data_IF_093214690785
#
_entry.id   IF_093214690785
#
_cell.length_a   1.000
_cell.length_b   1.000
_cell.length_c   1.000
_cell.angle_alpha   90.00
_cell.angle_beta   90.00
_cell.angle_gamma   90.00
#
_symmetry.space_group_name_H-M   'P 1'
#
loop_
_entity.id
_entity.type
_entity.pdbx_description
1 polymer ?
#
# COMPACT_ATOMS: atom_id res chain seq x y z
N UNK A 1 -12.47 -30.13 -1.80
CA UNK A 1 -13.15 -29.77 -2.99
C UNK A 1 -12.91 -29.43 -4.17
N UNK A 2 -12.12 -28.36 -3.99
CA UNK A 2 -11.63 -27.39 -5.40
C UNK A 2 -10.75 -28.32 -6.15
N UNK A 3 -9.59 -28.90 -5.80
CA UNK A 3 -9.18 -29.29 -7.10
C UNK A 3 -9.71 -30.60 -8.00
N UNK A 4 -10.46 -31.35 -7.32
CA UNK A 4 -10.95 -32.44 -8.07
C UNK A 4 -11.74 -32.31 -9.23
N UNK A 5 -12.46 -31.34 -9.60
CA UNK A 5 -12.68 -30.75 -10.98
C UNK A 5 -11.27 -30.62 -11.96
N UNK A 6 -10.45 -29.67 -11.75
CA UNK A 6 -9.32 -29.72 -12.35
C UNK A 6 -8.34 -30.55 -12.47
N UNK A 7 -8.28 -31.58 -11.27
CA UNK A 7 -7.74 -32.79 -12.10
C UNK A 7 -8.52 -33.40 -12.96
N UNK A 8 -9.89 -33.76 -13.04
CA UNK A 8 -10.62 -34.19 -14.18
C UNK A 8 -9.99 -33.62 -15.00
N UNK A 9 -10.77 -32.40 -15.36
CA UNK A 9 -9.90 -31.68 -16.75
C UNK A 9 -8.69 -31.53 -17.21
N UNK A 10 -7.25 -31.99 -16.60
CA UNK A 10 -6.00 -32.00 -16.48
C UNK A 10 -5.31 -33.79 -16.95
N UNK A 11 -6.11 -34.48 -16.51
CA UNK A 11 -5.84 -35.89 -16.45
C UNK A 11 -6.64 -36.20 -18.24
N UNK A 12 -7.38 -35.34 -18.71
CA UNK A 12 -7.44 -35.75 -20.24
C UNK A 12 -6.59 -34.60 -21.20
N UNK A 13 -5.54 -34.21 -20.54
CA UNK A 13 -4.27 -33.44 -20.95
C UNK A 13 -3.19 -33.80 -20.79
N UNK A 14 -3.11 -34.89 -20.67
CA UNK A 14 -1.62 -36.04 -19.84
C UNK A 14 -1.25 -35.43 -18.84
N UNK A 15 -1.85 -34.68 -18.07
CA UNK A 15 -1.56 -34.09 -16.51
C UNK A 15 -2.36 -34.73 -15.35
N UNK A 16 -1.36 -35.08 -14.38
CA UNK A 16 -1.63 -35.59 -13.42
C UNK A 16 -1.34 -34.41 -11.97
N UNK A 17 -2.47 -34.67 -11.41
CA UNK A 17 -2.67 -34.00 -9.79
C UNK A 17 -2.38 -34.71 -8.88
N UNK A 18 -1.68 -34.50 -8.08
CA UNK A 18 -0.94 -35.60 -6.82
C UNK A 18 -0.65 -34.68 -5.81
N UNK A 19 -0.95 -35.19 -4.33
CA UNK A 19 -0.69 -34.12 -2.85
C UNK A 19 0.98 -35.23 -2.88
N UNK A 20 1.63 -34.44 -1.90
CA UNK A 20 2.70 -34.93 -1.98
C UNK A 20 3.71 -34.22 -0.62
N UNK A 21 3.70 -34.80 -0.09
CA UNK A 21 5.09 -34.12 1.32
C UNK A 21 5.71 -33.18 0.83
N UNK A 22 6.05 -31.94 1.62
CA UNK A 22 7.12 -30.55 1.42
C UNK A 22 8.08 -31.69 0.91
N UNK A 23 8.76 -32.42 2.31
CA UNK A 23 10.45 -33.11 2.00
C UNK A 23 10.56 -33.83 0.59
N UNK A 24 9.37 -34.41 0.11
CA UNK A 24 9.24 -35.41 -1.19
C UNK A 24 9.97 -34.51 -2.59
N UNK A 25 8.68 -32.97 -2.24
CA UNK A 25 9.11 -32.12 -3.11
C UNK A 25 10.41 -31.59 -3.23
N UNK A 26 11.39 -31.23 -2.41
CA UNK A 26 12.59 -30.80 -1.82
C UNK A 26 13.38 -31.99 -2.62
N UNK A 27 13.23 -33.09 -2.18
CA UNK A 27 14.12 -33.70 -2.25
C UNK A 27 14.29 -34.82 -4.22
N UNK A 28 13.09 -34.29 -4.56
CA UNK A 28 13.21 -34.36 -5.76
C UNK A 28 13.18 -33.31 -7.04
N UNK A 29 13.62 -31.91 -6.44
CA UNK A 29 13.82 -30.69 -7.35
C UNK A 29 15.30 -31.11 -7.56
N UNK A 30 15.23 -31.31 -8.83
CA UNK A 30 17.15 -31.37 -8.91
C UNK A 30 17.32 -30.72 -9.95
N UNK A 31 16.84 -29.62 -9.99
CA UNK A 31 17.41 -27.99 -10.86
C UNK A 31 16.14 -27.26 -10.51
N UNK A 32 16.70 -26.03 -10.05
CA UNK A 32 15.89 -24.90 -10.13
C UNK A 32 17.01 -23.55 -9.39
N UNK A 33 16.89 -22.83 -10.68
CA UNK A 33 17.29 -21.39 -10.43
C UNK A 33 17.11 -20.80 -9.29
N UNK A 34 16.39 -21.18 -8.64
CA UNK A 34 16.06 -20.40 -7.09
C UNK A 34 15.49 -21.93 -6.80
N UNK A 35 16.48 -21.61 -5.35
CA UNK A 35 16.15 -22.40 -4.11
C UNK A 35 14.79 -22.37 -3.32
N UNK A 36 13.74 -23.11 -3.98
CA UNK A 36 12.64 -22.31 -3.66
C UNK A 36 12.02 -23.68 -2.39
N UNK A 37 12.27 -23.89 -1.14
CA UNK A 37 11.89 -24.99 -0.29
C UNK A 37 10.58 -24.64 -0.38
N UNK A 38 9.84 -26.02 -0.43
CA UNK A 38 8.49 -26.19 -0.65
C UNK A 38 7.68 -26.16 0.64
N UNK A 39 6.73 -25.26 1.18
CA UNK A 39 6.08 -25.46 2.70
C UNK A 39 4.58 -25.78 2.12
N UNK A 40 3.86 -26.72 3.17
CA UNK A 40 2.56 -26.73 3.09
C UNK A 40 1.80 -25.80 2.77
N UNK A 41 1.00 -26.07 1.55
CA UNK A 41 0.15 -25.22 0.98
C UNK A 41 0.50 -25.14 -0.05
N UNK A 42 2.02 -24.83 -0.54
CA UNK A 42 2.63 -24.55 -1.75
C UNK A 42 1.91 -25.68 -2.95
N UNK A 43 2.00 -24.36 -4.49
CA UNK A 43 1.44 -25.48 -5.81
C UNK A 43 2.97 -25.88 -6.48
N UNK A 44 3.14 -26.75 -6.94
CA UNK A 44 4.36 -26.73 -8.05
C UNK A 44 3.75 -27.40 -8.95
N UNK A 45 4.35 -27.04 -10.08
CA UNK A 45 3.94 -27.67 -11.87
C UNK A 45 5.14 -28.17 -12.40
N UNK A 46 5.20 -29.81 -12.51
CA UNK A 46 6.20 -29.67 -12.94
C UNK A 46 6.27 -30.26 -14.89
N UNK A 47 7.23 -29.89 -15.25
CA UNK A 47 7.29 -30.08 -16.36
C UNK A 47 8.90 -30.31 -16.98
N UNK A 48 9.16 -31.74 -17.62
CA UNK A 48 10.19 -32.11 -18.09
C UNK A 48 10.99 -31.98 -16.43
N UNK A 49 10.59 -33.07 -15.44
CA UNK A 49 11.44 -32.79 -14.28
C UNK A 49 11.69 -31.64 -13.53
N UNK A 50 11.64 -30.59 -13.81
CA UNK A 50 11.67 -28.95 -13.79
C UNK A 50 10.31 -28.48 -12.32
N UNK A 51 10.45 -28.33 -11.09
CA UNK A 51 9.15 -28.06 -10.79
C UNK A 51 8.99 -26.16 -10.82
N UNK A 52 7.84 -26.30 -11.31
CA UNK A 52 7.76 -24.36 -11.08
C UNK A 52 6.40 -24.22 -10.34
N UNK A 53 7.03 -22.68 -9.12
CA UNK A 53 5.98 -22.80 -8.21
C UNK A 53 4.85 -22.22 -8.87
N UNK A 54 3.58 -22.14 -8.59
CA UNK A 54 2.43 -21.17 -8.73
C UNK A 54 1.92 -20.64 -7.25
N UNK A 55 1.87 -19.35 -7.94
CA UNK A 55 1.43 -18.24 -6.98
C UNK A 55 -0.16 -17.89 -6.93
N UNK A 56 -0.55 -18.64 -8.36
CA UNK A 56 -2.36 -17.80 -8.47
C UNK A 56 -3.44 -18.18 -7.70
N UNK A 57 -4.13 -18.27 -7.83
CA UNK A 57 -5.43 -18.46 -7.60
C UNK A 57 -5.73 -20.44 -7.93
N UNK A 58 -6.20 -21.04 -7.17
CA UNK A 58 -6.53 -22.25 -7.06
C UNK A 58 -7.63 -22.74 -7.75
N UNK A 59 -8.58 -22.15 -8.78
CA UNK A 59 -9.34 -21.95 -9.94
C UNK A 59 -9.02 -23.12 -11.10
N UNK A 60 -9.54 -23.66 -11.50
CA UNK A 60 -9.63 -24.66 -12.78
C UNK A 60 -9.24 -23.68 -13.65
N UNK A 61 -9.71 -22.27 -14.31
CA UNK A 61 -9.40 -21.35 -14.95
C UNK A 61 -8.20 -20.80 -15.09
N UNK A 62 -7.55 -19.86 -13.65
CA UNK A 62 -6.17 -19.72 -13.54
C UNK A 62 -4.87 -20.78 -13.66
N UNK A 63 -5.91 -22.24 -13.18
CA UNK A 63 -4.86 -23.03 -13.23
C UNK A 63 -4.63 -23.51 -14.73
N UNK A 64 -5.30 -23.21 -15.53
CA UNK A 64 -5.56 -23.87 -16.79
C UNK A 64 -4.90 -22.77 -17.99
N UNK A 65 -5.32 -21.78 -17.55
CA UNK A 65 -4.26 -20.87 -18.16
C UNK A 65 -2.56 -20.53 -17.91
N UNK A 66 -2.51 -20.78 -16.92
CA UNK A 66 -1.02 -20.80 -16.47
C UNK A 66 -0.32 -22.34 -16.98
N UNK A 67 -0.71 -23.07 -17.00
CA UNK A 67 -0.50 -24.40 -17.81
C UNK A 67 -0.33 -24.40 -19.19
N UNK A 68 -1.19 -23.75 -20.10
CA UNK A 68 -0.76 -23.10 -21.59
C UNK A 68 0.41 -22.45 -21.35
N UNK A 69 0.56 -21.88 -20.61
CA UNK A 69 1.97 -20.38 -20.56
C UNK A 69 3.16 -21.44 -19.71
N UNK A 70 2.71 -22.52 -19.31
CA UNK A 70 3.91 -23.25 -19.39
C UNK A 70 4.54 -24.37 -20.24
N UNK A 71 3.47 -24.57 -21.10
CA UNK A 71 3.13 -25.25 -22.18
C UNK A 71 4.00 -24.80 -23.61
N UNK A 72 3.53 -23.18 -23.73
CA UNK A 72 3.87 -22.49 -24.84
C UNK A 72 5.17 -21.70 -24.95
N UNK A 73 6.02 -21.96 -23.73
CA UNK A 73 7.47 -21.49 -23.34
C UNK A 73 8.83 -21.47 -24.96
N UNK A 74 8.11 -20.79 -25.86
CA UNK A 74 8.69 -20.22 -26.81
C UNK A 74 9.74 -19.40 -26.75
N UNK A 75 10.69 -18.51 -27.54
CA UNK A 75 11.19 -17.23 -27.55
C UNK A 75 10.17 -16.44 -28.27
N UNK A 76 9.51 -15.48 -28.20
CA UNK A 76 9.09 -14.58 -28.75
C UNK A 76 9.75 -13.54 -29.78
N UNK A 77 9.50 -13.83 -31.04
CA UNK A 77 10.36 -13.10 -31.98
C UNK A 77 9.55 -11.54 -32.52
N UNK A 78 10.31 -10.86 -32.24
CA UNK A 78 9.51 -9.52 -32.71
C UNK A 78 10.22 -9.10 -33.98
N UNK A 79 9.13 -9.05 -34.87
CA UNK A 79 9.36 -8.93 -36.39
C UNK A 79 9.43 -6.88 -36.31
N UNK A 80 8.03 -6.66 -36.18
CA UNK A 80 8.05 -5.20 -36.64
C UNK A 80 7.05 -4.59 -35.79
N UNK A 81 6.13 -3.60 -35.60
CA UNK A 81 5.32 -2.37 -35.02
C UNK A 81 4.88 -3.31 -33.93
N UNK A 82 3.97 -4.06 -34.55
CA UNK A 82 2.77 -4.22 -33.95
C UNK A 82 3.20 -5.55 -32.69
N UNK A 83 4.06 -6.63 -33.35
CA UNK A 83 4.93 -7.28 -32.39
C UNK A 83 5.55 -6.34 -31.03
N UNK A 84 5.95 -5.65 -31.50
CA UNK A 84 6.25 -4.71 -30.37
C UNK A 84 5.91 -3.99 -29.60
N UNK A 85 4.23 -3.28 -30.18
CA UNK A 85 3.03 -2.72 -29.76
C UNK A 85 2.97 -4.46 -28.41
N UNK A 86 2.49 -5.52 -28.85
CA UNK A 86 2.17 -6.46 -27.98
C UNK A 86 3.14 -6.56 -26.59
N UNK A 87 4.51 -6.80 -27.46
CA UNK A 87 6.05 -6.60 -26.41
C UNK A 87 5.79 -5.63 -25.34
N UNK A 88 5.76 -4.46 -25.97
CA UNK A 88 5.12 -3.03 -24.66
C UNK A 88 4.68 -3.12 -23.94
N UNK A 89 2.95 -4.09 -24.11
CA UNK A 89 1.51 -4.05 -23.28
C UNK A 89 2.10 -5.39 -22.35
N UNK A 90 2.93 -5.74 -22.57
CA UNK A 90 3.10 -6.98 -21.23
C UNK A 90 3.55 -6.54 -20.06
N UNK A 91 3.27 -6.31 -18.93
CA UNK A 91 2.97 -5.98 -17.47
C UNK A 91 3.65 -6.65 -16.58
N UNK A 92 4.89 -8.14 -17.35
CA UNK A 92 5.99 -8.69 -16.46
C UNK A 92 6.82 -8.18 -16.43
N UNK A 93 8.22 -8.88 -16.00
CA UNK A 93 9.30 -8.99 -16.12
C UNK A 93 9.53 -10.20 -17.46
N UNK A 94 10.47 -9.05 -17.91
CA UNK A 94 10.65 -10.13 -19.56
C UNK A 94 11.70 -9.53 -20.01
N UNK A 95 12.74 -10.53 -21.01
CA UNK A 95 13.98 -10.52 -21.51
C UNK A 95 13.90 -10.09 -23.19
N UNK A 96 14.82 -9.19 -23.45
CA UNK A 96 14.45 -8.94 -24.67
C UNK A 96 16.29 -9.26 -25.51
N UNK A 97 16.38 -9.65 -26.61
CA UNK A 97 17.97 -9.61 -27.02
C UNK A 97 17.96 -9.12 -28.29
N UNK A 98 19.01 -8.67 -29.18
CA UNK A 98 19.31 -8.58 -30.66
C UNK A 98 20.62 -9.80 -30.61
N UNK A 99 19.95 -10.73 -31.47
CA UNK A 99 21.25 -11.99 -32.03
C UNK A 99 20.96 -12.19 -33.58
N UNK A 100 21.78 -12.98 -34.10
CA UNK A 100 22.06 -13.68 -35.54
C UNK A 100 21.27 -14.99 -35.14
N UNK A 101 20.61 -15.73 -36.11
CA UNK A 101 20.43 -17.07 -35.89
C UNK A 101 21.51 -17.70 -35.64
N UNK A 102 21.09 -18.62 -34.97
CA UNK A 102 22.34 -20.05 -34.79
C UNK A 102 23.60 -19.62 -34.17
N UNK A 103 23.86 -18.51 -34.01
CA UNK A 103 25.00 -18.06 -33.56
C UNK A 103 25.23 -18.47 -31.70
N UNK A 104 26.23 -18.85 -31.18
CA UNK A 104 26.37 -19.58 -29.86
C UNK A 104 26.06 -18.61 -28.64
N UNK A 105 25.72 -17.67 -28.85
CA UNK A 105 24.77 -16.48 -28.22
C UNK A 105 23.79 -16.34 -27.94
N UNK A 106 22.91 -17.18 -29.71
CA UNK A 106 21.35 -17.04 -29.52
C UNK A 106 20.94 -18.33 -29.16
N UNK A 107 21.73 -19.66 -29.09
CA UNK A 107 21.71 -20.73 -28.44
C UNK A 107 21.79 -20.56 -26.71
N UNK A 108 22.89 -19.73 -26.13
CA UNK A 108 22.73 -19.51 -24.82
C UNK A 108 21.36 -18.56 -24.31
N UNK A 109 21.17 -17.86 -24.99
CA UNK A 109 19.48 -17.29 -24.86
C UNK A 109 18.51 -18.25 -24.72
N UNK A 110 18.72 -18.96 -26.27
CA UNK A 110 17.67 -20.35 -25.98
C UNK A 110 17.83 -20.89 -24.92
N UNK A 111 18.44 -21.59 -24.55
CA UNK A 111 19.32 -22.31 -23.17
C UNK A 111 18.43 -21.44 -21.82
N UNK A 112 18.78 -20.79 -21.65
CA UNK A 112 18.10 -19.54 -20.70
C UNK A 112 16.90 -19.69 -21.33
N UNK A 113 16.26 -19.28 -21.77
CA UNK A 113 15.16 -19.14 -21.69
C UNK A 113 14.28 -20.45 -21.54
N UNK A 114 14.71 -21.61 -21.82
CA UNK A 114 14.11 -22.99 -21.41
C UNK A 114 14.08 -23.15 -19.72
N UNK A 115 15.25 -22.76 -19.16
CA UNK A 115 15.60 -22.59 -18.16
C UNK A 115 14.51 -21.77 -16.97
N UNK A 116 14.58 -20.73 -17.46
CA UNK A 116 13.59 -19.98 -17.05
C UNK A 116 12.00 -19.32 -16.88
N UNK A 117 11.54 -20.00 -18.31
CA UNK A 117 10.60 -20.04 -18.45
C UNK A 117 9.71 -20.77 -17.15
N UNK A 118 8.16 -20.63 -17.39
CA UNK A 118 7.67 -19.54 -17.73
C UNK A 118 7.80 -18.11 -17.21
N UNK A 119 8.19 -18.39 -15.67
CA UNK A 119 8.59 -17.05 -15.02
C UNK A 119 9.09 -15.92 -15.51
N UNK A 120 9.69 -16.23 -16.18
CA UNK A 120 9.99 -14.62 -17.24
C UNK A 120 10.38 -15.23 -18.73
N UNK A 121 9.12 -14.11 -19.42
CA UNK A 121 8.63 -14.47 -21.03
C UNK A 121 10.17 -13.62 -21.39
N UNK A 122 10.70 -14.56 -22.56
CA UNK A 122 12.16 -14.29 -23.53
C UNK A 122 11.54 -13.69 -25.20
N UNK A 123 11.81 -12.76 -25.56
CA UNK A 123 11.51 -12.28 -26.76
C UNK A 123 13.18 -11.83 -27.68
N UNK A 124 13.34 -11.99 -28.46
CA UNK A 124 14.40 -11.99 -29.53
C UNK A 124 14.14 -10.99 -31.03
N UNK A 125 15.16 -9.99 -30.79
CA UNK A 125 14.90 -9.81 -32.65
C UNK A 125 16.08 -10.16 -33.41
N UNK A 126 15.71 -9.93 -34.56
CA UNK A 126 16.82 -10.27 -35.49
C UNK A 126 17.15 -9.80 -36.58
N UNK A 127 16.27 -9.19 -36.67
CA UNK A 127 16.88 -7.44 -37.95
C UNK A 127 17.10 -6.16 -37.00
N UNK A 128 18.32 -5.83 -37.52
CA UNK A 128 19.06 -4.32 -37.01
C UNK A 128 17.90 -2.81 -36.58
N UNK A 129 16.71 -3.08 -37.85
CA UNK A 129 16.32 -1.77 -37.23
C UNK A 129 14.70 -2.14 -36.36
N UNK A 130 14.35 -3.26 -36.38
CA UNK A 130 13.93 -3.97 -34.86
C UNK A 130 14.53 -3.61 -33.75
N UNK A 131 15.70 -4.33 -34.17
CA UNK A 131 16.53 -4.26 -32.75
C UNK A 131 17.03 -2.94 -32.30
N UNK A 132 17.01 -1.54 -33.03
CA UNK A 132 16.98 -0.02 -32.87
C UNK A 132 15.99 0.44 -31.70
N UNK A 133 14.60 -0.12 -32.30
CA UNK A 133 13.37 0.20 -31.67
C UNK A 133 13.20 -0.27 -30.56
N UNK A 134 14.03 -0.91 -29.92
CA UNK A 134 13.70 -1.89 -28.64
C UNK A 134 14.74 -1.39 -27.68
N UNK A 135 15.87 -0.55 -28.30
CA UNK A 135 16.78 -0.23 -27.43
C UNK A 135 18.41 -0.76 -28.00
N UNK A 136 18.31 -1.80 -28.43
CA UNK A 136 19.60 -2.79 -28.21
C UNK A 136 20.47 -2.61 -29.60
N UNK A 137 21.13 -2.17 -29.47
CA UNK A 137 22.47 -1.68 -30.58
C UNK A 137 23.83 -2.36 -30.60
N UNK A 138 23.78 -3.41 -30.08
CA UNK A 138 25.02 -4.73 -30.30
C UNK A 138 24.32 -5.87 -30.70
N UNK A 139 25.04 -6.69 -31.48
CA UNK A 139 24.24 -7.86 -31.53
C UNK A 139 25.17 -8.48 -30.15
N UNK A 140 24.31 -9.62 -29.63
CA UNK A 140 24.64 -10.25 -28.36
C UNK A 140 23.92 -9.24 -27.08
N UNK A 141 23.27 -8.08 -27.35
CA UNK A 141 23.31 -7.83 -26.10
C UNK A 141 21.51 -7.81 -25.89
N UNK A 142 21.45 -7.94 -24.63
CA UNK A 142 20.32 -8.58 -23.98
C UNK A 142 19.88 -7.24 -22.58
N UNK A 143 18.45 -7.11 -22.79
CA UNK A 143 18.18 -6.15 -21.94
C UNK A 143 16.88 -6.76 -21.03
N UNK A 144 16.79 -6.48 -19.78
CA UNK A 144 15.98 -7.08 -18.74
C UNK A 144 14.69 -5.97 -18.67
N UNK A 145 13.57 -6.03 -18.87
CA UNK A 145 12.60 -4.92 -19.41
C UNK A 145 11.34 -5.12 -17.51
N UNK A 146 11.66 -5.16 -16.67
CA UNK A 146 10.57 -4.11 -15.83
C UNK A 146 9.39 -3.65 -16.11
N UNK A 147 8.22 -3.99 -15.52
CA UNK A 147 6.81 -3.14 -15.69
C UNK A 147 6.88 -2.43 -15.09
N UNK A 148 6.64 -0.67 -15.83
CA UNK A 148 6.46 0.63 -14.77
C UNK A 148 7.51 1.38 -14.74
N UNK A 149 8.84 0.57 -14.98
CA UNK A 149 10.16 1.11 -15.54
C UNK A 149 10.23 2.24 -16.71
N UNK A 150 11.06 3.09 -16.56
CA UNK A 150 11.76 4.27 -17.51
C UNK A 150 12.76 3.75 -18.62
N UNK A 151 13.65 2.80 -18.09
CA UNK A 151 14.54 2.34 -18.85
C UNK A 151 15.01 0.88 -18.08
N UNK A 152 15.34 0.03 -19.49
CA UNK A 152 14.90 -1.44 -19.44
C UNK A 152 16.48 -1.51 -18.27
N UNK A 153 17.21 -2.70 -17.69
CA UNK A 153 18.62 -2.90 -17.52
C UNK A 153 19.42 -3.65 -18.16
N UNK A 154 20.62 -3.22 -18.63
CA UNK A 154 20.88 -3.80 -20.00
C UNK A 154 21.90 -4.87 -18.97
N UNK A 155 21.59 -5.83 -19.62
CA UNK A 155 23.33 -7.30 -19.33
C UNK A 155 24.97 -7.10 -19.01
N UNK A 156 25.29 -7.14 -18.09
CA UNK A 156 26.75 -6.90 -18.04
C UNK A 156 27.46 -7.04 -19.09
N UNK A 157 27.33 -8.32 -19.73
CA UNK A 157 28.04 -9.71 -20.02
C UNK A 157 27.25 -9.23 -21.70
N UNK A 158 28.25 -9.34 -22.45
CA UNK A 158 28.42 -10.17 -24.18
C UNK A 158 29.31 -10.26 -25.05
N UNK A 159 29.48 -11.29 -25.18
CA UNK A 159 28.23 -12.68 -25.28
C UNK A 159 28.00 -12.79 -23.73
N UNK A 160 26.93 -13.42 -23.57
CA UNK A 160 25.92 -13.99 -22.20
C UNK A 160 26.53 -15.28 -22.08
N UNK A 161 26.48 -16.25 -21.64
CA UNK A 161 26.16 -17.54 -21.56
C UNK A 161 24.91 -17.57 -20.52
N UNK A 162 24.47 -18.99 -20.95
CA UNK A 162 23.00 -19.04 -19.98
C UNK A 162 22.81 -18.99 -18.18
N UNK A 163 24.29 -19.16 -17.60
CA UNK A 163 24.22 -18.85 -16.59
C UNK A 163 24.14 -17.49 -15.83
N UNK A 164 25.15 -16.72 -16.45
CA UNK A 164 25.09 -15.65 -16.98
C UNK A 164 24.10 -14.45 -16.58
N UNK A 165 22.71 -15.21 -17.38
CA UNK A 165 21.55 -14.49 -17.67
C UNK A 165 20.97 -14.64 -16.74
N UNK A 166 20.70 -15.95 -15.86
CA UNK A 166 20.52 -16.66 -14.91
C UNK A 166 20.49 -15.67 -14.07
N UNK A 167 21.72 -15.54 -13.37
CA UNK A 167 22.53 -14.57 -12.62
C UNK A 167 21.71 -13.04 -12.42
N UNK A 168 21.88 -12.79 -13.77
CA UNK A 168 21.81 -11.79 -14.42
C UNK A 168 20.36 -11.12 -13.89
N UNK A 169 19.66 -11.55 -14.05
CA UNK A 169 17.74 -12.04 -14.09
C UNK A 169 17.55 -12.15 -12.37
N UNK A 170 18.27 -12.87 -11.47
CA UNK A 170 18.16 -13.29 -10.44
C UNK A 170 18.76 -11.87 -9.32
N UNK A 171 20.03 -10.98 -9.98
CA UNK A 171 20.22 -9.95 -9.33
C UNK A 171 18.88 -8.91 -9.65
N UNK A 172 18.53 -8.94 -10.46
CA UNK A 172 17.07 -7.92 -10.91
C UNK A 172 15.72 -8.16 -10.64
N UNK A 173 15.49 -8.98 -9.87
CA UNK A 173 14.32 -9.40 -9.40
C UNK A 173 13.61 -8.38 -8.25
N UNK A 174 12.12 -8.61 -8.96
CA UNK A 174 11.38 -7.55 -8.50
C UNK A 174 10.73 -5.80 -9.19
N UNK A 175 10.10 -5.51 -8.82
CA UNK A 175 9.86 -4.07 -9.24
C UNK A 175 8.98 -2.98 -7.79
N UNK A 176 9.33 -2.20 -8.21
CA UNK A 176 8.63 -1.17 -6.82
C UNK A 176 7.37 -1.45 -7.27
N UNK A 177 6.67 -1.28 -8.03
CA UNK A 177 5.53 -1.69 -8.81
C UNK A 177 4.78 -2.88 -8.97
N UNK A 178 4.23 -3.51 -8.64
CA UNK A 178 3.53 -4.96 -8.87
C UNK A 178 1.74 -4.95 -8.98
N UNK A 179 1.74 -5.49 -9.83
CA UNK A 179 0.10 -5.45 -10.24
C UNK A 179 -0.47 -6.88 -9.77
N UNK A 180 -1.54 -6.76 -8.99
CA UNK A 180 -1.89 -8.43 -8.45
C UNK A 180 -3.02 -8.59 -9.34
N UNK A 181 -2.59 -10.02 -9.58
CA UNK A 181 -3.54 -10.71 -10.77
C UNK A 181 -3.85 -12.40 -9.79
N UNK A 182 -4.93 -12.93 -10.87
CA UNK A 182 -5.06 -14.08 -10.54
C UNK A 182 -3.94 -15.24 -10.66
N UNK A 183 -3.17 -14.56 -11.24
CA UNK A 183 -1.90 -16.00 -11.00
C UNK A 183 -0.36 -15.14 -10.24
N UNK A 184 -1.04 -14.49 -9.44
CA UNK A 184 0.71 -13.78 -8.59
C UNK A 184 -0.43 -13.32 -7.31
N UNK A 185 -1.46 -13.65 -6.57
CA UNK A 185 -2.15 -13.60 -5.35
C UNK A 185 -1.19 -14.08 -4.20
N UNK A 186 -0.59 -15.30 -4.12
CA UNK A 186 -0.12 -15.67 -3.30
C UNK A 186 1.59 -15.41 -3.52
N UNK A 187 1.97 -14.87 -4.33
CA UNK A 187 3.43 -14.75 -4.61
C UNK A 187 4.39 -13.90 -3.04
N UNK A 188 5.10 -14.52 -2.46
CA UNK A 188 5.11 -14.06 -0.94
C UNK A 188 5.90 -12.61 -1.05
N UNK A 189 6.79 -12.20 -2.28
CA UNK A 189 7.22 -10.90 -2.35
C UNK A 189 6.15 -10.03 -2.73
N UNK A 190 5.15 -10.15 -2.60
CA UNK A 190 3.94 -9.46 -2.90
C UNK A 190 3.76 -8.56 -1.55
N UNK A 191 4.10 -9.18 -0.23
CA UNK A 191 4.18 -9.14 0.81
C UNK A 191 4.94 -9.33 1.99
N UNK A 192 5.74 -8.73 1.24
CA UNK A 192 7.38 -9.09 1.99
C UNK A 192 7.56 -7.99 2.96
N UNK A 193 7.68 -8.62 4.45
CA UNK A 193 7.40 -8.13 5.85
C UNK A 193 9.16 -7.22 5.92
N UNK A 194 9.98 -7.22 4.77
CA UNK A 194 11.66 -6.98 4.84
C UNK A 194 10.89 -4.89 4.04
N UNK A 195 9.81 -4.77 3.35
CA UNK A 195 9.72 -3.46 2.88
C UNK A 195 8.33 -2.80 3.34
N UNK A 196 8.39 -1.77 3.21
CA UNK A 196 7.26 -1.18 3.48
C UNK A 196 6.46 -1.55 2.21
N UNK A 197 5.00 -1.85 2.43
CA UNK A 197 3.89 -2.27 1.79
C UNK A 197 3.29 -0.77 1.50
N UNK A 198 3.12 -0.37 0.58
CA UNK A 198 2.31 0.58 -0.35
C UNK A 198 0.91 -0.10 -0.88
N UNK A 199 -0.13 0.15 -0.62
CA UNK A 199 -0.99 0.05 -1.20
C UNK A 199 -1.46 0.92 -2.16
N UNK A 200 -1.93 0.79 -3.49
CA UNK A 200 -2.79 1.70 -4.57
C UNK A 200 -4.01 0.46 -4.61
N UNK A 201 -5.44 0.99 -4.34
CA UNK A 201 -6.38 0.12 -4.66
C UNK A 201 -7.21 1.00 -5.37
N UNK A 202 -7.68 0.65 -6.78
CA UNK A 202 -9.00 1.44 -7.55
C UNK A 202 -9.03 0.25 -8.80
N UNK A 203 -10.52 0.77 -9.36
CA UNK A 203 -10.58 0.16 -10.66
C UNK A 203 -10.87 0.44 -11.78
N UNK A 204 -9.33 -0.08 -12.66
CA UNK A 204 -9.36 0.81 -14.07
C UNK A 204 -10.17 0.81 -15.23
N UNK A 205 -11.27 0.30 -14.85
CA UNK A 205 -12.62 0.13 -15.54
C UNK A 205 -13.46 1.92 -15.68
N UNK A 206 -13.27 2.22 -13.85
CA UNK A 206 -13.92 3.45 -13.38
C UNK A 206 -13.06 4.35 -14.25
N UNK A 207 -14.15 6.30 -14.28
CA UNK A 207 -13.13 7.28 -15.30
C UNK A 207 -11.90 7.44 -13.79
N UNK A 208 -11.97 7.57 -12.99
CA UNK A 208 -11.09 8.35 -11.42
C UNK A 208 -10.10 6.84 -11.08
N UNK A 209 -10.11 5.43 -11.01
CA UNK A 209 -9.38 4.31 -11.10
C UNK A 209 -8.62 4.74 -12.40
N UNK A 210 -9.11 4.50 -13.67
CA UNK A 210 -8.31 4.27 -15.04
C UNK A 210 -7.16 5.71 -14.68
N UNK A 211 -7.26 7.00 -14.49
CA UNK A 211 -6.63 8.16 -14.62
C UNK A 211 -5.24 7.71 -13.18
N UNK A 212 -6.20 7.32 -11.84
CA UNK A 212 -5.32 6.96 -11.06
C UNK A 212 -4.32 6.18 -11.08
N UNK A 213 -4.77 4.61 -12.12
CA UNK A 213 -3.52 4.02 -12.04
C UNK A 213 -2.69 4.19 -13.46
N UNK A 214 -2.80 5.43 -14.54
CA UNK A 214 -1.96 6.41 -15.05
C UNK A 214 -1.09 7.05 -14.28
N UNK A 215 -1.42 7.53 -13.07
CA UNK A 215 -0.57 8.45 -12.37
C UNK A 215 0.38 7.38 -11.50
N UNK A 216 -0.16 6.22 -10.80
CA UNK A 216 0.59 5.33 -10.05
C UNK A 216 1.65 5.10 -10.71
N UNK A 217 1.79 4.68 -12.11
CA UNK A 217 2.23 3.96 -13.26
C UNK A 217 3.27 5.22 -13.17
N UNK A 218 3.53 6.14 -13.60
CA UNK A 218 4.11 7.56 -13.94
C UNK A 218 4.93 7.72 -12.96
N UNK A 219 4.53 7.69 -11.28
CA UNK A 219 4.76 7.98 -10.35
C UNK A 219 5.86 6.86 -9.80
N UNK A 220 5.90 5.46 -10.17
CA UNK A 220 6.49 4.69 -10.36
C UNK A 220 7.99 4.11 -11.14
N UNK A 221 7.69 5.07 -12.65
CA UNK A 221 8.81 5.06 -13.52
C UNK A 221 9.17 6.38 -13.01
N UNK A 222 8.86 7.46 -12.50
CA UNK A 222 9.93 8.41 -11.86
C UNK A 222 10.77 8.28 -10.42
N UNK A 223 10.09 7.32 -9.88
CA UNK A 223 11.10 6.61 -8.75
C UNK A 223 11.78 5.50 -8.52
N UNK A 224 11.86 5.36 -10.00
CA UNK A 224 12.28 3.33 -10.30
C UNK A 224 14.56 3.53 -9.96
N UNK A 225 14.80 4.97 -9.95
CA UNK A 225 16.02 5.17 -9.83
C UNK A 225 16.33 6.03 -8.41
N UNK A 226 15.80 6.03 -7.71
CA UNK A 226 16.13 6.75 -6.57
C UNK A 226 16.16 5.98 -4.87
N UNK A 227 17.24 5.57 -4.92
CA UNK A 227 17.56 4.62 -3.83
C UNK A 227 16.90 4.90 -2.04
N UNK A 228 16.52 5.93 -2.31
CA UNK A 228 15.31 6.17 -0.90
C UNK A 228 14.55 5.50 -0.97
N UNK A 229 13.36 5.09 -2.06
CA UNK A 229 12.53 4.51 -2.45
C UNK A 229 12.77 3.04 -2.47
N UNK A 230 14.19 2.59 -2.46
CA UNK A 230 14.33 1.28 -2.73
C UNK A 230 13.47 -0.07 -1.49
N UNK A 231 12.83 0.36 -0.57
CA UNK A 231 12.66 -0.56 0.51
C UNK A 231 10.98 -0.07 0.40
N UNK A 232 10.69 0.28 -0.72
CA UNK A 232 8.94 0.49 -0.97
C UNK A 232 8.93 -0.94 -1.63
N UNK A 233 7.51 -1.50 -1.24
CA UNK A 233 6.72 -2.21 -2.44
C UNK A 233 5.24 -1.80 -2.71
N UNK A 234 5.27 -1.28 -3.66
CA UNK A 234 3.96 -0.75 -4.45
C UNK A 234 3.16 -1.79 -4.92
N UNK A 235 2.10 -2.35 -4.53
CA UNK A 235 0.58 -2.92 -4.91
C UNK A 235 0.22 -2.32 -5.31
N UNK A 236 -0.63 -2.91 -6.79
CA UNK A 236 -1.78 -2.33 -6.87
C UNK A 236 -2.33 -3.44 -6.98
N UNK A 237 -4.13 -3.21 -6.64
CA UNK A 237 -4.76 -3.84 -6.37
C UNK A 237 -6.66 -3.63 -6.52
N UNK A 238 -6.34 -4.74 -7.96
CA UNK A 238 -8.05 -4.18 -7.89
C UNK A 238 -9.35 -4.81 -7.76
N UNK A 239 -10.45 -4.29 -7.19
CA UNK A 239 -11.21 -5.31 -6.23
C UNK A 239 -12.43 -5.80 -7.57
N UNK A 240 -12.55 -5.67 -8.35
CA UNK A 240 -13.05 -6.60 -9.65
C UNK A 240 -12.37 -7.50 -9.38
N UNK A 241 -10.88 -7.66 -9.63
CA UNK A 241 -10.19 -9.29 -10.36
C UNK A 241 -10.24 -9.93 -8.73
N UNK A 242 -10.61 -9.28 -7.35
CA UNK A 242 -10.92 -10.41 -5.99
C UNK A 242 -12.05 -9.35 -5.52
N UNK A 243 -13.45 -9.97 -5.94
CA UNK A 243 -14.73 -9.43 -5.84
C UNK A 243 -14.82 -9.46 -4.13
N UNK A 244 -14.11 -10.40 -3.62
CA UNK A 244 -13.84 -10.91 -2.22
C UNK A 244 -14.15 -9.83 -1.38
N UNK A 245 -12.96 -8.64 -1.78
CA UNK A 245 -12.74 -7.35 -1.01
C UNK A 245 -13.78 -6.73 -0.39
N UNK A 246 -14.80 -6.30 -1.70
CA UNK A 246 -15.98 -5.84 -1.43
C UNK A 246 -16.70 -6.73 0.09
N UNK A 247 -16.50 -7.39 -0.20
CA UNK A 247 -16.94 -8.88 1.39
C UNK A 247 -16.57 -8.40 2.87
N UNK A 248 -15.23 -7.50 2.51
CA UNK A 248 -14.61 -7.69 3.86
C UNK A 248 -13.82 -6.14 3.78
N UNK A 249 -14.81 -5.17 3.01
CA UNK A 249 -13.96 -4.28 3.60
C UNK A 249 -14.07 -3.07 3.95
N UNK A 250 -15.31 -3.56 5.12
CA UNK A 250 -16.13 -2.81 6.42
C UNK A 250 -14.93 -3.29 7.07
N UNK A 251 -14.49 -4.82 7.34
CA UNK A 251 -13.50 -5.56 8.62
C UNK A 251 -11.66 -4.71 8.37
N UNK A 252 -11.93 -4.35 6.86
CA UNK A 252 -10.35 -3.94 6.43
C UNK A 252 -10.20 -2.29 6.73
N UNK A 253 -11.29 -1.67 6.83
CA UNK A 253 -11.77 -0.30 7.36
C UNK A 253 -11.03 -0.20 8.72
N UNK A 254 -12.22 -1.41 9.37
CA UNK A 254 -12.21 -1.28 11.31
C UNK A 254 -11.07 -1.60 11.53
N UNK A 255 -10.08 -2.73 10.87
CA UNK A 255 -8.91 -3.06 11.02
C UNK A 255 -7.88 -2.83 10.61
N UNK A 256 -7.65 -2.14 9.74
CA UNK A 256 -6.26 -1.81 9.21
C UNK A 256 -6.53 -0.49 8.30
N UNK A 257 -7.77 0.67 8.79
CA UNK A 257 -7.79 2.26 8.26
C UNK A 257 -8.34 1.87 6.38
N UNK A 258 -8.13 1.38 5.78
CA UNK A 258 -8.51 1.13 4.40
C UNK A 258 -9.39 1.89 4.52
N UNK A 259 -9.71 3.10 3.32
CA UNK A 259 -10.89 3.77 3.13
C UNK A 259 -11.46 3.52 2.30
N UNK A 260 -12.78 2.67 2.51
CA UNK A 260 -13.78 2.08 1.37
C UNK A 260 -14.34 2.92 0.42
N UNK A 261 -13.44 4.41 -0.18
CA UNK A 261 -13.69 4.94 -0.70
C UNK A 261 -12.77 4.85 -1.77
N UNK A 262 -13.08 4.60 -3.03
CA UNK A 262 -11.51 4.42 -4.02
C UNK A 262 -11.43 5.46 -4.74
N UNK A 263 -10.32 6.15 -5.32
CA UNK A 263 -9.78 4.92 -5.32
C UNK A 263 -8.79 5.07 -4.10
N UNK A 264 -8.38 4.59 -3.36
CA UNK A 264 -7.09 4.43 -2.10
C UNK A 264 -5.57 4.20 -2.20
N UNK A 265 -4.72 5.19 -1.34
CA UNK A 265 -4.00 5.11 -1.73
C UNK A 265 -3.16 4.59 -0.04
N UNK A 266 -2.04 3.91 0.35
CA UNK A 266 -1.51 4.33 1.55
C UNK A 266 -0.61 3.35 2.00
N UNK A 267 0.41 3.05 2.94
CA UNK A 267 1.16 2.54 3.33
C UNK A 267 0.69 1.80 4.81
N UNK A 268 1.23 0.31 4.49
CA UNK A 268 0.74 -0.66 5.72
C UNK A 268 1.72 -1.43 6.16
N UNK A 269 2.22 -1.20 7.54
CA UNK A 269 3.67 -1.71 8.41
C UNK A 269 2.68 -3.52 8.42
N UNK A 270 3.31 -4.37 7.95
CA UNK A 270 2.78 -5.83 7.64
C UNK A 270 2.67 -5.92 9.43
N UNK A 271 3.58 -6.05 10.05
CA UNK A 271 3.92 -6.35 11.40
C UNK A 271 3.40 -5.83 12.31
N UNK A 272 2.79 -4.52 12.40
CA UNK A 272 2.55 -3.55 13.05
C UNK A 272 1.11 -3.34 12.98
N UNK A 273 0.49 -3.77 11.43
CA UNK A 273 -0.38 -3.72 11.40
C UNK A 273 -1.15 -1.52 11.12
N UNK A 274 -0.42 -1.42 11.41
CA UNK A 274 -0.80 0.35 11.28
C UNK A 274 -0.71 1.23 9.72
N UNK A 275 -1.36 1.92 9.60
CA UNK A 275 -1.50 1.85 8.01
C UNK A 275 -1.36 3.18 8.11
N UNK A 276 -1.76 4.37 7.27
CA UNK A 276 -1.70 5.78 6.89
C UNK A 276 -1.93 6.18 5.37
N UNK A 277 -2.76 6.44 5.26
CA UNK A 277 -3.56 7.27 3.79
C UNK A 277 -3.66 8.30 3.24
N UNK A 278 -3.59 8.24 2.06
CA UNK A 278 -3.61 9.96 1.53
C UNK A 278 -4.95 10.08 1.57
N UNK A 279 -5.50 11.17 1.90
CA UNK A 279 -6.84 11.53 1.30
C UNK A 279 -6.48 12.02 -0.31
N UNK A 280 -7.34 11.05 -1.43
CA UNK A 280 -7.51 10.85 -2.57
C UNK A 280 -8.38 11.76 -3.09
N UNK A 281 -9.43 12.36 -2.20
CA UNK A 281 -10.48 13.48 -2.37
C UNK A 281 -9.52 14.77 -2.94
N UNK A 282 -8.42 15.04 -2.19
CA UNK A 282 -7.24 16.40 -2.54
C UNK A 282 -6.94 15.96 -3.93
N UNK A 283 -7.12 15.30 -5.00
CA UNK A 283 -6.58 15.14 -6.40
C UNK A 283 -7.21 15.80 -7.23
N UNK A 284 -6.59 16.73 -7.79
CA UNK A 284 -7.13 17.37 -9.31
C UNK A 284 -7.33 16.59 -10.56
N UNK A 285 -8.85 16.26 -10.49
CA UNK A 285 -9.35 15.25 -11.49
C UNK A 285 -9.64 15.65 -13.10
N UNK A 286 -9.09 17.10 -13.37
CA UNK A 286 -9.32 18.12 -13.97
C UNK A 286 -9.13 17.07 -15.19
N UNK A 287 -7.93 16.60 -15.21
CA UNK A 287 -7.34 15.67 -16.92
C UNK A 287 -6.32 16.37 -17.12
N UNK A 288 -5.57 17.81 -17.14
CA UNK A 288 -4.72 18.39 -17.72
C UNK A 288 -3.61 17.99 -17.33
N UNK A 289 -2.17 18.62 -17.73
CA UNK A 289 -0.90 18.35 -17.78
C UNK A 289 -0.47 18.83 -16.38
N UNK A 290 -1.14 20.38 -16.41
CA UNK A 290 -0.63 20.68 -14.59
C UNK A 290 -1.58 19.91 -13.40
N UNK A 291 -2.50 19.88 -13.61
CA UNK A 291 -3.29 18.46 -12.44
C UNK A 291 -2.30 17.24 -12.40
N UNK A 292 -2.26 16.89 -13.81
CA UNK A 292 -1.17 15.49 -13.55
C UNK A 292 0.60 16.31 -12.93
N UNK A 293 1.09 16.82 -12.84
CA UNK A 293 2.17 17.53 -11.94
C UNK A 293 1.78 17.38 -10.35
N UNK A 294 0.96 17.94 -10.38
CA UNK A 294 0.20 18.79 -9.17
C UNK A 294 -0.14 17.26 -8.44
N UNK A 295 -0.70 16.48 -8.92
CA UNK A 295 -1.18 15.21 -8.25
C UNK A 295 0.12 14.19 -8.08
N UNK A 296 1.06 14.37 -9.11
CA UNK A 296 2.20 13.28 -8.98
C UNK A 296 3.40 13.92 -7.65
N UNK A 297 3.02 15.60 -7.78
CA UNK A 297 3.86 15.46 -6.50
C UNK A 297 3.27 15.20 -5.43
N UNK A 298 1.99 15.24 -4.86
CA UNK A 298 1.28 14.91 -3.64
C UNK A 298 1.56 13.59 -3.27
N UNK A 299 1.43 12.92 -4.60
CA UNK A 299 1.75 11.21 -4.54
C UNK A 299 3.01 11.28 -4.01
N UNK A 300 4.23 11.36 -4.51
CA UNK A 300 5.83 11.90 -4.23
C UNK A 300 5.52 12.26 -2.77
N UNK A 301 5.01 13.56 -2.19
CA UNK A 301 5.03 14.06 -0.62
C UNK A 301 4.76 13.23 -0.23
N UNK A 302 3.42 12.02 -0.37
CA UNK A 302 2.90 10.31 0.32
C UNK A 302 4.19 10.05 0.50
N UNK A 303 4.80 9.13 -0.70
CA UNK A 303 6.11 8.40 -0.13
C UNK A 303 7.06 8.84 0.03
N UNK A 304 7.37 10.31 -0.11
CA UNK A 304 8.24 10.79 1.26
C UNK A 304 8.55 10.65 2.97
N UNK A 305 7.02 11.02 2.97
CA UNK A 305 6.19 10.69 4.53
C UNK A 305 6.80 9.27 4.82
N UNK A 306 6.27 8.35 3.92
CA UNK A 306 6.58 7.11 4.17
C UNK A 306 7.99 6.30 4.60
N UNK A 307 8.82 6.63 3.70
CA UNK A 307 10.80 6.27 3.83
C UNK A 307 10.72 7.18 5.40
N UNK A 308 10.59 8.37 5.64
CA UNK A 308 11.05 9.03 6.20
C UNK A 308 10.52 9.30 7.88
N UNK A 309 9.58 8.11 7.83
CA UNK A 309 8.12 8.04 8.76
C UNK A 309 7.42 8.86 9.51
N UNK A 310 7.43 9.89 8.61
CA UNK A 310 6.88 11.24 8.90
C UNK A 310 5.26 11.28 8.69
N UNK A 311 4.38 9.84 8.45
CA UNK A 311 2.63 9.90 8.31
C UNK A 311 2.44 9.68 9.56
N UNK A 312 1.27 9.99 10.13
CA UNK A 312 0.07 10.12 11.14
C UNK A 312 -0.48 8.60 10.96
N UNK A 313 0.02 7.56 11.71
CA UNK A 313 -1.05 6.16 11.46
C UNK A 313 -2.74 6.65 11.63
N UNK A 314 -3.26 6.11 10.87
CA UNK A 314 -5.31 5.98 11.22
C UNK A 314 -4.83 4.84 12.69
N UNK A 315 -5.92 6.34 13.66
CA UNK A 315 -6.17 5.86 14.58
C UNK A 315 -7.27 4.35 14.47
N UNK A 316 -7.11 3.18 14.92
CA UNK A 316 -8.04 2.06 14.39
C UNK A 316 -8.26 1.55 16.21
N UNK A 317 -9.84 1.88 16.23
CA UNK A 317 -10.16 0.98 17.10
C UNK A 317 -11.39 1.76 17.50
N UNK A 318 -12.21 1.51 19.28
CA UNK A 318 -13.35 2.28 19.48
C UNK A 318 -12.64 3.32 20.09
N UNK A 319 -13.50 4.38 19.60
CA UNK A 319 -13.01 5.81 20.54
C UNK A 319 -13.35 5.41 22.18
N UNK A 320 -12.46 5.77 22.68
CA UNK A 320 -12.08 5.81 23.90
C UNK A 320 -11.94 6.55 24.92
N UNK A 321 -11.97 7.10 26.12
CA UNK A 321 -11.37 8.49 27.03
C UNK A 321 -10.07 7.84 27.29
N UNK A 322 -8.72 8.57 27.56
CA UNK A 322 -7.62 8.32 27.68
C UNK A 322 -7.53 9.01 29.08
N UNK A 323 -7.96 10.45 28.78
CA UNK A 323 -8.02 11.40 30.41
C UNK A 323 -9.46 11.97 30.12
N UNK A 324 -9.94 12.20 31.06
CA UNK A 324 -11.70 12.75 31.23
C UNK A 324 -11.79 14.04 32.27
N UNK A 325 -12.35 14.51 32.14
CA UNK A 325 -11.99 16.28 33.41
C UNK A 325 -12.04 15.56 34.78
N UNK A 326 -11.66 15.83 35.67
CA UNK A 326 -11.56 15.93 37.51
C UNK A 326 -12.58 17.38 37.83
N UNK A 327 -12.95 17.54 38.74
CA UNK A 327 -13.29 18.22 39.55
C UNK A 327 -12.51 19.34 40.51
N UNK A 328 -12.68 20.68 40.19
CA UNK A 328 -11.64 21.54 40.28
C UNK A 328 -12.01 22.91 41.07
N UNK A 329 -11.40 23.06 41.82
CA UNK A 329 -11.66 24.57 42.94
C UNK A 329 -10.68 25.58 42.35
N UNK A 330 -11.27 26.40 42.40
CA UNK A 330 -10.12 27.95 41.82
C UNK A 330 -10.62 29.21 41.87
N UNK A 331 -9.39 30.04 42.23
CA UNK A 331 -9.97 31.48 42.87
C UNK A 331 -10.60 32.11 41.54
N UNK A 332 -11.27 33.17 41.42
CA UNK A 332 -11.71 34.23 40.86
C UNK A 332 -10.80 34.56 40.11
N UNK A 333 -10.42 34.76 38.35
CA UNK A 333 -9.79 35.58 37.88
C UNK A 333 -8.43 33.82 37.21
N UNK A 334 -8.47 33.10 37.92
CA UNK A 334 -7.65 31.84 37.47
C UNK A 334 -7.53 31.30 36.51
N UNK A 335 -6.91 30.63 35.54
CA UNK A 335 -7.30 29.54 34.23
C UNK A 335 -7.42 28.56 34.53
N UNK A 336 -8.31 27.77 33.82
CA UNK A 336 -8.68 26.46 34.17
C UNK A 336 -8.27 25.76 32.90
N UNK A 337 -8.00 24.12 32.98
CA UNK A 337 -7.84 23.42 32.00
C UNK A 337 -8.96 21.97 32.38
N UNK A 338 -9.99 21.58 31.34
CA UNK A 338 -10.81 20.62 31.99
C UNK A 338 -10.21 20.05 30.95
N UNK A 339 -9.34 18.88 31.42
CA UNK A 339 -8.74 17.82 30.70
C UNK A 339 -9.68 16.94 29.69
N UNK A 340 -9.88 16.24 28.26
CA UNK A 340 -10.76 15.26 27.65
C UNK A 340 -9.58 15.32 26.61
N UNK A 341 -8.83 14.09 26.86
CA UNK A 341 -8.41 13.37 25.43
C UNK A 341 -8.86 11.72 25.34
N UNK A 342 -9.30 11.80 24.25
CA UNK A 342 -9.74 10.50 23.54
C UNK A 342 -8.40 9.94 22.49
N UNK A 343 -8.67 8.22 22.53
CA UNK A 343 -7.99 7.42 21.26
C UNK A 343 -9.14 7.26 20.58
N UNK A 344 -8.24 7.02 18.99
CA UNK A 344 -9.35 6.68 18.13
C UNK A 344 -10.62 7.62 17.83
N UNK A 345 -10.69 8.63 17.59
CA UNK A 345 -11.83 9.92 18.00
C UNK A 345 -12.25 10.09 16.54
N UNK A 346 -13.77 9.46 16.53
CA UNK A 346 -14.40 9.59 15.49
C UNK A 346 -15.42 10.56 14.63
N UNK A 347 -16.11 11.03 16.49
CA UNK A 347 -17.12 12.26 15.99
C UNK A 347 -16.08 13.66 16.28
N UNK A 348 -17.05 14.54 16.91
CA UNK A 348 -16.37 15.87 17.26
C UNK A 348 -16.36 15.98 18.46
N UNK A 349 -15.43 16.92 18.72
CA UNK A 349 -15.34 17.06 20.41
C UNK A 349 -16.64 18.44 21.04
N UNK A 350 -17.09 17.75 21.74
CA UNK A 350 -18.69 18.82 22.25
C UNK A 350 -18.24 19.30 23.88
N UNK A 351 -18.66 20.37 24.48
CA UNK A 351 -18.61 20.06 25.78
C UNK A 351 -20.11 20.79 26.26
N UNK A 352 -20.71 20.55 27.14
CA UNK A 352 -21.63 20.29 28.37
C UNK A 352 -21.49 21.69 29.57
N UNK A 353 -21.94 22.82 29.75
CA UNK A 353 -22.18 23.20 30.93
C UNK A 353 -23.56 23.41 31.21
N UNK A 354 -23.89 22.63 32.63
CA UNK A 354 -24.84 22.82 33.46
C UNK A 354 -26.29 22.37 32.70
N UNK A 355 -25.46 20.93 31.64
CA UNK A 355 -26.44 20.45 30.79
C UNK A 355 -26.79 21.14 29.31
N UNK A 356 -26.27 22.28 29.16
CA UNK A 356 -26.61 22.68 27.83
C UNK A 356 -24.78 22.43 26.65
N UNK A 357 -25.56 22.50 25.82
CA UNK A 357 -24.26 22.12 24.81
C UNK A 357 -23.92 23.61 24.38
N UNK A 358 -22.26 23.87 24.53
CA UNK A 358 -21.35 25.30 23.92
C UNK A 358 -21.37 25.12 22.67
N UNK A 359 -21.54 24.01 22.35
CA UNK A 359 -21.06 24.37 21.00
C UNK A 359 -19.40 23.96 20.07
N UNK A 360 -19.20 23.69 19.09
CA UNK A 360 -18.16 23.31 18.60
C UNK A 360 -17.43 24.41 17.81
N UNK A 361 -18.33 25.51 18.24
CA UNK A 361 -17.55 26.78 17.78
C UNK A 361 -17.00 27.90 18.62
N UNK A 362 -16.15 27.63 19.64
CA UNK A 362 -16.00 28.49 20.70
C UNK A 362 -15.61 29.90 20.89
N UNK A 363 -15.09 30.10 18.82
CA UNK A 363 -14.48 31.63 18.79
C UNK A 363 -16.19 32.69 19.51
N UNK A 364 -16.73 32.22 19.38
CA UNK A 364 -18.16 32.97 19.68
C UNK A 364 -18.09 33.08 21.56
N UNK A 365 -16.81 32.35 22.00
CA UNK A 365 -16.90 32.67 23.41
C UNK A 365 -15.49 33.12 24.10
N UNK A 366 -15.52 34.16 23.93
CA UNK A 366 -13.71 34.78 24.20
C UNK A 366 -13.02 34.39 24.69
N UNK A 367 -13.46 33.59 26.09
CA UNK A 367 -13.00 33.32 27.29
C UNK A 367 -12.82 31.47 27.54
N UNK A 368 -12.97 31.13 26.35
CA UNK A 368 -13.06 29.51 26.09
C UNK A 368 -11.94 29.07 24.85
N UNK A 369 -11.13 28.03 24.85
CA UNK A 369 -10.29 27.78 23.84
C UNK A 369 -10.07 26.23 24.18
N UNK A 370 -9.96 26.02 22.69
CA UNK A 370 -9.37 24.51 22.60
C UNK A 370 -8.04 24.21 23.11
N UNK A 371 -7.87 23.42 23.99
CA UNK A 371 -6.13 23.51 24.86
C UNK A 371 -5.45 22.92 23.33
N UNK A 372 -5.56 21.62 22.95
CA UNK A 372 -4.89 20.46 21.42
C UNK A 372 -5.46 20.40 20.45
N UNK A 373 -5.41 19.77 19.41
CA UNK A 373 -5.39 19.35 18.20
C UNK A 373 -6.76 18.32 18.64
N UNK A 374 -8.25 18.93 18.64
CA UNK A 374 -9.28 17.99 18.41
C UNK A 374 -9.17 16.51 17.39
N UNK A 375 -8.62 17.14 16.07
CA UNK A 375 -8.54 15.59 15.18
C UNK A 375 -7.90 14.70 15.73
N UNK A 376 -6.49 14.87 16.16
CA UNK A 376 -6.05 14.49 16.98
C UNK A 376 -6.40 13.66 18.28
N UNK A 377 -7.50 14.08 18.80
CA UNK A 377 -8.25 13.63 19.97
C UNK A 377 -8.12 14.40 20.96
N UNK A 378 -7.40 15.51 21.30
CA UNK A 378 -7.60 16.28 22.34
C UNK A 378 -8.31 17.55 22.30
N UNK A 379 -9.49 17.09 23.12
CA UNK A 379 -10.69 17.55 23.51
C UNK A 379 -10.99 18.70 24.73
N UNK A 380 -9.71 19.08 24.87
CA UNK A 380 -9.24 19.52 26.26
C UNK A 380 -9.94 21.23 26.54
N UNK A 381 -10.67 21.48 27.45
CA UNK A 381 -11.18 23.08 26.98
C UNK A 381 -10.40 23.94 28.41
N UNK A 382 -9.92 25.06 27.89
CA UNK A 382 -9.05 26.08 28.58
C UNK A 382 -10.49 27.24 28.78
N UNK A 383 -10.62 27.44 29.78
CA UNK A 383 -11.00 28.81 30.73
C UNK A 383 -10.58 29.80 31.26
N UNK A 384 -10.45 30.94 30.10
CA UNK A 384 -9.42 32.01 30.38
C UNK A 384 -10.27 32.92 31.35
N UNK A 385 -9.36 33.58 32.72
CA UNK A 385 -10.20 34.20 33.61
C UNK A 385 -11.67 33.64 34.63
N UNK A 386 -11.48 32.75 34.98
CA UNK A 386 -12.97 32.06 35.84
C UNK A 386 -13.64 33.06 36.55
N UNK A 387 -15.00 32.95 36.18
CA UNK A 387 -15.67 33.94 36.50
C UNK A 387 -16.94 33.13 37.70
N UNK A 388 -17.11 33.35 39.05
CA UNK A 388 -18.00 32.77 40.07
C UNK A 388 -19.65 32.79 39.06
N UNK A 389 -20.64 33.64 38.43
CA UNK A 389 -21.45 34.10 37.78
C UNK A 389 -21.19 33.38 36.60
N UNK A 390 -20.37 32.69 35.91
CA UNK A 390 -20.47 32.33 34.86
C UNK A 390 -19.45 30.93 34.52
N UNK A 391 -18.48 30.84 35.24
CA UNK A 391 -17.72 29.31 34.57
C UNK A 391 -18.30 28.32 35.72
N UNK A 392 -18.73 29.03 37.01
CA UNK A 392 -18.92 27.88 37.93
C UNK A 392 -20.54 27.09 37.64
N UNK A 393 -20.08 25.48 37.82
CA UNK A 393 -21.06 24.67 37.04
C UNK A 393 -20.68 23.20 37.42
N UNK A 394 -21.55 22.21 36.39
CA UNK A 394 -21.26 20.98 36.15
C UNK A 394 -20.68 20.70 34.40
N UNK A 395 -19.73 20.38 34.64
CA UNK A 395 -19.22 20.37 33.25
C UNK A 395 -19.02 18.55 32.44
N UNK A 396 -19.64 18.73 30.98
CA UNK A 396 -19.31 17.14 30.59
C UNK A 396 -18.72 17.36 29.38
N UNK A 397 -17.50 16.42 29.28
CA UNK A 397 -17.35 16.79 27.70
C UNK A 397 -17.66 15.04 26.70
N UNK A 398 -17.97 15.24 25.70
CA UNK A 398 -18.29 14.81 24.79
C UNK A 398 -17.86 15.09 23.73
N UNK A 399 -17.52 13.42 22.99
CA UNK A 399 -17.21 13.26 21.54
C UNK A 399 -18.15 12.22 20.82
N UNK A 400 -18.90 13.03 20.27
CA UNK A 400 -19.55 12.29 19.22
C UNK A 400 -19.68 11.24 18.51
N UNK A 401 -19.91 10.03 17.72
CA UNK A 401 -19.23 9.11 17.39
C UNK A 401 -20.52 8.78 16.41
N UNK A 402 -20.35 7.36 15.62
CA UNK A 402 -21.13 6.83 14.24
C UNK A 402 -21.97 5.48 14.64
N UNK A 403 -22.13 4.76 13.87
CA UNK A 403 -23.18 3.65 14.17
C UNK A 403 -22.01 2.21 15.08
N UNK A 404 -21.15 2.38 14.45
CA UNK A 404 -19.99 1.97 15.05
C UNK A 404 -19.51 1.89 16.68
N UNK A 405 -19.01 3.23 16.50
CA UNK A 405 -18.44 3.75 17.84
C UNK A 405 -19.42 4.83 18.29
N UNK A 406 -20.06 4.54 19.56
CA UNK A 406 -21.11 5.19 20.36
C UNK A 406 -20.46 6.89 20.74
N UNK A 407 -21.57 7.75 20.81
CA UNK A 407 -21.10 9.27 21.51
C UNK A 407 -20.45 8.60 22.65
N UNK A 408 -18.99 9.28 23.17
CA UNK A 408 -18.31 9.20 24.69
C UNK A 408 -18.80 10.80 25.13
N UNK A 409 -19.41 10.14 26.36
CA UNK A 409 -19.80 11.22 27.58
C UNK A 409 -19.41 10.86 28.72
N UNK A 410 -18.52 11.84 29.21
CA UNK A 410 -17.89 11.71 30.36
C UNK A 410 -18.63 11.33 31.65
N UNK A 411 -18.35 11.55 32.93
CA UNK A 411 -19.11 11.85 34.29
C UNK A 411 -19.08 13.40 34.25
N UNK A 412 -20.14 14.03 34.76
CA UNK A 412 -19.99 15.63 35.50
C UNK A 412 -19.25 15.73 36.42
N UNK A 413 -18.40 16.73 36.03
CA UNK A 413 -17.59 17.05 37.04
C UNK A 413 -17.70 18.88 37.74
N UNK A 414 -17.59 19.09 38.60
CA UNK A 414 -18.32 20.54 39.56
C UNK A 414 -17.28 21.05 39.67
N UNK A 415 -17.23 22.51 38.85
CA UNK A 415 -16.02 23.37 38.86
C UNK A 415 -16.43 24.11 40.10
N UNK A 416 -15.49 24.54 41.00
CA UNK A 416 -16.34 25.85 41.94
C UNK A 416 -15.24 27.03 41.83
N UNK A 417 -15.41 28.38 41.85
CA UNK A 417 -14.90 29.65 41.48
C UNK A 417 -15.01 29.71 42.74
N UNK A 418 -13.98 30.30 43.53
CA UNK A 418 -14.09 31.21 44.99
C UNK A 418 -13.83 32.78 44.59
N UNK A 419 -14.19 33.51 45.51
CA UNK A 419 -13.66 34.96 45.29
C UNK A 419 -12.83 35.03 45.85
N UNK A 420 -11.82 35.74 45.36
CA UNK A 420 -10.23 36.19 45.76
C UNK A 420 -10.89 37.02 47.24
N UNK A 421 -10.24 36.52 48.25
CA UNK A 421 -9.85 37.09 50.03
C UNK A 421 -9.71 38.44 49.73
N UNK A 422 -10.49 39.39 50.19
CA UNK A 422 -10.26 40.56 50.40
C UNK A 422 -8.43 41.12 50.55
N UNK A 423 -7.59 41.68 50.18
CA UNK A 423 -6.56 41.87 50.76
C UNK A 423 -6.58 43.17 51.79
N UNK A 424 -5.90 42.91 52.99
CA UNK A 424 -6.13 43.71 54.08
C UNK A 424 -5.77 44.87 53.85
N UNK A 425 -6.55 46.04 54.41
CA UNK A 425 -6.43 47.52 54.00
C UNK A 425 -4.92 47.92 54.52
N UNK A 426 -4.35 48.95 53.44
CA UNK A 426 -3.21 49.02 53.35
C UNK A 426 -2.88 50.03 54.26
N UNK A 427 -1.97 49.86 55.57
CA UNK A 427 -1.83 51.05 56.43
C UNK A 427 -0.96 52.38 55.69
N UNK A 428 -1.80 53.50 55.74
CA UNK A 428 -1.49 54.84 55.59
C UNK A 428 -0.46 55.17 56.46
N UNK A 429 0.84 55.13 56.43
CA UNK A 429 2.02 55.66 57.44
C UNK A 429 1.74 57.19 57.07
N UNK A 430 1.26 57.71 58.50
CA UNK A 430 0.98 58.82 58.86
C UNK A 430 2.66 59.48 58.68
N UNK A 431 3.18 60.35 58.22
CA UNK A 431 4.29 61.38 57.92
C UNK A 431 4.67 62.30 59.18
N UNK A 432 5.85 62.11 60.44
CA UNK A 432 5.94 62.85 61.10
C UNK A 432 7.58 63.10 60.93
#
# INVERSE_FOLDING_TARGET
MKIKITAQVLRKKNSIVCEALPDVVNTAQTSSVIGIQANPGDVFIYKKGRGIPYYGKRSTRALLNHLFKVNGTEINVITGKIDKLAFDAVEEVKLVGFFMQGTADHQAFEEAAARLSPSIRFYAAYDRMVAKHLKLTNVGEIHLVKPFTKTPVVCPQNPASAADIEAFVKANQGSILTKINEHNLNNPALFDPSKILVLAVAEEASSFGGYFYRLITKLARNVTNNTEFANLNIVWLEPEIFPTIHLVMDELETTLGIPNKLPAFGALNITTLQSSWLNTALLNCSGDKNSDIQNLQVLLEFLNGVVTNTLTPVKIGVQAFVQTPMPQTVVENSDITLECVVENPVGDCLWLKDGKNIGYNLDRYPHYNWRGDRLAGDCSLVISGAKVGRDNGEWICEVTGDQENPTLTSTPVKVLITAAEPSPPESIKTEL
#
